data_IF_029771606918
#
_entry.id   IF_029771606918
#
_cell.length_a   1.000
_cell.length_b   1.000
_cell.length_c   1.000
_cell.angle_alpha   90.00
_cell.angle_beta   90.00
_cell.angle_gamma   90.00
#
_symmetry.space_group_name_H-M   'P 1'
#
loop_
_entity.id
_entity.type
_entity.pdbx_description
1 polymer ?
#
# COMPACT_ATOMS: atom_id res chain seq x y z
N UNK A 1 -22.63 8.76 -30.79
CA UNK A 1 -21.08 8.58 -29.76
C UNK A 1 -21.22 7.96 -28.47
N UNK A 2 -21.93 8.30 -27.12
CA UNK A 2 -22.43 7.50 -26.46
C UNK A 2 -21.88 6.16 -25.88
N UNK A 3 -22.98 5.78 -27.06
CA UNK A 3 -23.44 3.89 -27.08
C UNK A 3 -22.46 2.97 -27.43
N UNK A 4 -20.99 4.03 -28.10
CA UNK A 4 -19.80 2.85 -28.43
C UNK A 4 -18.69 2.96 -27.79
N UNK A 5 -18.69 4.33 -26.64
CA UNK A 5 -17.69 4.12 -25.94
C UNK A 5 -18.47 2.97 -24.48
N UNK A 6 -19.64 2.95 -24.55
CA UNK A 6 -20.21 2.01 -23.42
C UNK A 6 -20.13 0.45 -24.41
N UNK A 7 -20.09 0.35 -25.22
CA UNK A 7 -19.86 -0.99 -25.96
C UNK A 7 -18.11 -1.13 -25.46
N UNK A 8 -17.34 -0.42 -25.73
CA UNK A 8 -15.96 -0.70 -25.87
C UNK A 8 -15.45 -0.83 -24.10
N UNK A 9 -16.34 -0.25 -23.31
CA UNK A 9 -16.28 -0.43 -21.56
C UNK A 9 -16.70 -1.53 -21.72
N UNK A 10 -17.74 -1.87 -22.27
CA UNK A 10 -18.60 -3.58 -22.32
C UNK A 10 -17.75 -5.17 -22.37
N UNK A 11 -16.90 -4.36 -23.41
CA UNK A 11 -15.92 -5.35 -23.63
C UNK A 11 -15.15 -5.63 -23.17
N UNK A 12 -13.92 -4.24 -22.62
CA UNK A 12 -13.03 -4.54 -21.71
C UNK A 12 -13.10 -5.26 -20.32
N UNK A 13 -14.68 -5.06 -20.06
CA UNK A 13 -15.00 -5.44 -18.72
C UNK A 13 -15.58 -6.77 -18.61
N UNK A 14 -15.93 -7.44 -19.68
CA UNK A 14 -16.48 -8.69 -19.83
C UNK A 14 -16.44 -9.98 -18.99
N UNK A 15 -14.92 -10.11 -19.14
CA UNK A 15 -14.10 -11.11 -18.56
C UNK A 15 -14.27 -10.73 -17.04
N UNK A 16 -14.68 -9.73 -16.78
CA UNK A 16 -14.46 -9.75 -14.84
C UNK A 16 -15.64 -10.36 -14.38
N UNK A 17 -16.75 -10.15 -15.15
CA UNK A 17 -17.76 -10.84 -14.99
C UNK A 17 -18.05 -12.79 -14.44
N UNK A 18 -17.09 -13.31 -15.42
CA UNK A 18 -16.47 -14.50 -15.71
C UNK A 18 -15.00 -15.02 -14.51
N UNK A 19 -14.49 -13.93 -14.41
CA UNK A 19 -13.11 -13.82 -13.36
C UNK A 19 -13.77 -14.22 -12.52
N UNK A 20 -13.51 -15.76 -11.95
CA UNK A 20 -13.45 -16.28 -10.16
C UNK A 20 -12.12 -15.99 -9.74
N UNK A 21 -12.21 -14.76 -8.68
CA UNK A 21 -11.72 -14.64 -8.36
C UNK A 21 -11.34 -16.00 -6.94
N UNK A 22 -10.15 -16.42 -6.93
CA UNK A 22 -10.19 -17.59 -5.49
C UNK A 22 -10.60 -16.99 -4.46
N UNK A 23 -11.32 -17.75 -3.49
CA UNK A 23 -10.96 -17.45 -2.14
C UNK A 23 -9.39 -17.76 -1.95
N UNK A 24 -9.59 -16.94 -0.36
CA UNK A 24 -8.23 -17.56 -0.14
C UNK A 24 -8.15 -18.79 0.68
N UNK A 25 -6.88 -19.30 0.13
CA UNK A 25 -6.93 -20.53 1.06
C UNK A 25 -6.14 -20.39 2.28
N UNK A 26 -6.66 -21.90 3.29
CA UNK A 26 -5.56 -21.28 4.54
C UNK A 26 -4.86 -21.40 4.68
N UNK A 27 -3.74 -21.65 3.67
CA UNK A 27 -1.98 -21.76 3.77
C UNK A 27 -1.66 -19.96 3.54
N UNK A 28 -2.58 -18.93 2.19
CA UNK A 28 -2.82 -18.09 2.58
C UNK A 28 -3.01 -17.34 3.81
N UNK A 29 -3.74 -17.63 4.91
CA UNK A 29 -4.55 -17.47 6.18
C UNK A 29 -3.35 -17.57 6.73
N UNK A 30 -2.59 -18.32 6.72
CA UNK A 30 -1.55 -18.48 7.72
C UNK A 30 -0.13 -18.06 7.28
N UNK A 31 0.35 -17.60 5.68
CA UNK A 31 1.17 -16.58 5.83
C UNK A 31 0.90 -15.20 6.74
N UNK A 32 -0.50 -14.80 6.10
CA UNK A 32 -0.72 -13.26 6.90
C UNK A 32 -0.47 -13.45 8.29
N UNK A 33 -0.68 -14.31 9.28
CA UNK A 33 -0.32 -14.22 10.58
C UNK A 33 0.58 -14.66 10.69
N UNK A 34 1.41 -15.16 9.87
CA UNK A 34 2.85 -15.49 10.24
C UNK A 34 3.40 -14.07 9.74
N UNK A 35 3.57 -13.41 9.03
CA UNK A 35 3.83 -11.88 8.49
C UNK A 35 3.22 -11.08 9.92
N UNK A 36 1.98 -10.81 9.97
CA UNK A 36 1.59 -10.16 11.24
C UNK A 36 2.47 -9.93 12.57
N UNK A 37 2.66 -11.94 12.87
CA UNK A 37 3.25 -12.30 14.30
C UNK A 37 4.52 -11.61 14.04
N UNK A 38 5.67 -11.88 13.04
CA UNK A 38 7.29 -11.35 12.59
C UNK A 38 7.09 -10.06 13.16
N UNK A 39 6.22 -9.22 12.01
CA UNK A 39 5.70 -8.13 12.48
C UNK A 39 6.40 -7.15 13.69
N UNK A 40 5.12 -7.99 14.70
CA UNK A 40 4.44 -7.61 16.19
C UNK A 40 5.89 -8.21 17.22
N UNK A 41 6.59 -9.27 16.73
CA UNK A 41 7.88 -9.86 17.50
C UNK A 41 9.19 -9.19 16.89
N UNK A 42 9.33 -8.78 15.80
CA UNK A 42 10.56 -8.40 15.19
C UNK A 42 10.84 -7.10 16.37
N UNK A 43 12.03 -7.35 17.19
CA UNK A 43 12.84 -6.34 18.13
C UNK A 43 13.61 -5.21 17.14
N UNK A 44 12.64 -5.03 15.98
CA UNK A 44 13.59 -3.63 15.64
C UNK A 44 13.33 -2.43 16.18
N UNK A 45 14.68 -1.93 16.26
CA UNK A 45 14.73 -0.42 16.22
C UNK A 45 14.04 0.47 15.98
N UNK A 46 13.66 0.59 14.70
CA UNK A 46 12.88 1.62 13.72
C UNK A 46 11.50 1.42 13.85
N UNK A 47 11.04 0.21 13.68
CA UNK A 47 9.45 -0.25 14.05
C UNK A 47 8.94 0.09 15.80
N UNK A 48 10.11 0.27 16.79
CA UNK A 48 9.90 0.71 18.14
C UNK A 48 9.89 1.99 17.81
N UNK A 49 10.81 2.86 17.21
CA UNK A 49 10.85 3.98 16.94
C UNK A 49 9.23 4.67 16.37
N UNK A 50 8.72 4.06 15.25
CA UNK A 50 7.52 4.29 14.64
C UNK A 50 6.14 4.38 15.44
N UNK A 51 6.51 3.48 16.64
CA UNK A 51 5.11 3.71 17.29
C UNK A 51 5.30 5.15 18.20
N UNK A 52 6.37 5.95 18.79
CA UNK A 52 6.70 6.55 19.04
C UNK A 52 6.75 8.39 18.39
N UNK A 53 6.33 8.25 16.95
CA UNK A 53 6.97 9.07 15.93
C UNK A 53 5.38 9.58 16.22
N UNK A 54 5.65 10.81 15.76
CA UNK A 54 4.42 11.38 14.90
C UNK A 54 4.41 11.89 13.54
N UNK A 55 3.59 10.91 12.83
CA UNK A 55 3.68 11.28 11.29
C UNK A 55 3.20 12.07 10.81
N UNK A 56 2.42 13.17 11.63
CA UNK A 56 1.97 14.35 10.61
C UNK A 56 2.70 15.75 11.06
N UNK A 57 3.91 15.50 11.12
CA UNK A 57 5.56 16.18 10.85
C UNK A 57 5.62 16.23 9.22
N UNK A 58 5.96 17.71 8.60
CA UNK A 58 6.19 17.58 7.19
C UNK A 58 7.82 17.77 7.21
N UNK A 59 8.54 17.44 8.50
CA UNK A 59 10.17 17.13 8.35
C UNK A 59 10.56 15.87 7.86
N UNK A 60 9.53 14.77 7.95
CA UNK A 60 9.87 13.21 7.60
C UNK A 60 9.82 12.80 6.36
N UNK A 61 11.12 11.96 6.11
CA UNK A 61 10.72 11.62 4.87
C UNK A 61 10.66 10.57 5.13
N UNK A 62 8.81 9.95 4.53
CA UNK A 62 7.92 8.63 4.67
C UNK A 62 8.64 7.78 3.81
N UNK A 63 9.21 7.93 2.83
CA UNK A 63 9.79 6.80 1.74
C UNK A 63 10.86 6.24 2.40
N UNK A 64 12.04 6.86 3.02
CA UNK A 64 13.16 6.43 3.34
C UNK A 64 12.76 5.67 4.65
N UNK A 65 11.78 6.34 5.70
CA UNK A 65 11.10 4.95 7.17
C UNK A 65 10.81 4.07 6.53
N UNK A 66 9.96 4.22 5.46
CA UNK A 66 9.27 2.86 5.18
C UNK A 66 10.27 1.76 4.55
N UNK A 67 11.16 1.90 3.97
CA UNK A 67 11.91 1.11 2.96
C UNK A 67 13.18 1.14 4.27
N UNK A 68 12.95 1.72 5.52
CA UNK A 68 14.21 1.40 6.50
C UNK A 68 13.34 0.17 7.00
N UNK A 69 12.44 0.77 7.62
CA UNK A 69 10.85 -0.20 7.83
C UNK A 69 11.44 -1.77 7.06
N UNK A 70 11.54 -1.44 5.99
CA UNK A 70 11.05 -3.12 5.27
C UNK A 70 12.34 -3.55 5.48
N UNK A 71 13.06 -2.88 4.77
CA UNK A 71 14.72 -3.67 5.43
C UNK A 71 14.64 -4.31 6.57
N UNK A 72 14.49 -4.08 7.77
CA UNK A 72 14.50 -4.32 9.06
C UNK A 72 13.25 -5.47 9.14
N UNK A 73 12.75 -5.18 9.16
CA UNK A 73 11.18 -6.66 8.90
C UNK A 73 11.27 -7.18 7.91
N UNK A 74 12.12 -7.09 6.76
CA UNK A 74 12.10 -8.53 5.66
C UNK A 74 10.98 -8.30 4.50
N UNK A 75 10.60 -7.02 4.78
CA UNK A 75 9.18 -7.23 3.55
C UNK A 75 9.88 -6.47 2.12
N UNK A 76 9.15 -6.40 1.26
CA UNK A 76 9.31 -5.45 -0.02
C UNK A 76 8.10 -4.86 -0.16
N UNK A 77 8.64 -3.09 -0.46
CA UNK A 77 8.06 -2.03 -0.79
C UNK A 77 7.83 -1.98 -1.88
N UNK A 78 6.61 -1.90 -2.83
CA UNK A 78 6.80 -1.34 -4.75
C UNK A 78 5.90 -0.36 -4.53
N UNK A 79 5.96 0.68 -5.46
CA UNK A 79 5.47 2.12 -5.65
C UNK A 79 4.78 1.69 -7.07
N UNK A 80 3.76 2.07 -7.44
CA UNK A 80 2.77 2.05 -8.57
C UNK A 80 2.32 3.45 -8.78
N UNK A 81 3.10 3.94 -9.79
CA UNK A 81 2.37 5.33 -9.91
C UNK A 81 1.40 4.88 -11.18
N UNK A 82 0.23 6.13 -11.02
CA UNK A 82 -0.86 5.92 -11.61
C UNK A 82 -0.27 7.23 -13.27
N UNK A 83 -1.03 6.70 -13.99
CA UNK A 83 -0.42 7.86 -14.86
C UNK A 83 -1.21 8.91 -15.34
N UNK A 84 -2.87 7.97 -14.70
CA UNK A 84 -3.64 9.62 -15.11
C UNK A 84 -4.08 10.58 -13.37
N UNK A 85 -4.00 11.56 -13.84
CA UNK A 85 -4.50 12.25 -12.45
C UNK A 85 -5.62 12.38 -12.28
N UNK A 86 -5.88 12.50 -10.57
CA UNK A 86 -7.02 12.71 -10.58
C UNK A 86 -8.25 12.96 -11.02
N UNK A 87 -9.11 13.48 -10.66
CA UNK A 87 -10.29 14.09 -10.46
C UNK A 87 -10.31 15.75 -10.49
N UNK A 88 -9.33 16.16 -9.23
CA UNK A 88 -9.04 17.13 -8.55
C UNK A 88 -7.38 17.87 -9.71
N UNK A 89 -6.86 16.93 -10.42
CA UNK A 89 -5.43 17.49 -11.06
C UNK A 89 -4.48 16.56 -10.38
N UNK A 90 -4.61 16.28 -9.59
CA UNK A 90 -3.23 15.94 -8.63
C UNK A 90 -2.84 14.02 -9.87
N UNK A 91 -1.50 13.74 -8.67
CA UNK A 91 -0.74 12.79 -8.62
C UNK A 91 -0.85 11.64 -8.56
N UNK A 92 -0.99 10.31 -8.32
CA UNK A 92 -1.80 9.46 -8.09
C UNK A 92 -0.33 8.17 -7.61
N UNK A 93 -0.50 7.66 -6.76
CA UNK A 93 0.67 6.71 -6.06
C UNK A 93 -0.11 5.38 -5.52
N UNK A 94 -0.14 4.11 -5.43
CA UNK A 94 -0.18 3.48 -4.97
C UNK A 94 1.12 2.49 -4.07
N UNK A 95 1.18 2.15 -2.62
CA UNK A 95 2.21 1.72 -2.69
C UNK A 95 1.89 -0.02 -2.03
N UNK A 96 2.24 -1.15 -2.10
CA UNK A 96 2.67 -2.24 -2.17
C UNK A 96 3.28 -3.07 -1.26
N UNK A 97 3.11 -3.40 0.30
CA UNK A 97 3.63 -3.94 1.02
C UNK A 97 3.37 -5.25 0.71
N UNK A 98 4.78 -6.01 0.17
CA UNK A 98 4.65 -7.68 -0.13
C UNK A 98 4.54 -8.54 1.42
N UNK A 99 2.79 -8.20 1.10
CA UNK A 99 2.55 -8.86 2.63
C UNK A 99 1.58 -10.13 2.10
N UNK A 100 0.86 -11.50 2.75
CA UNK A 100 -0.26 -11.84 2.40
C UNK A 100 -1.17 -12.00 3.31
N UNK A 101 -2.31 -11.29 3.02
CA UNK A 101 -2.41 -10.39 1.61
C UNK A 101 -1.97 -9.39 1.64
N UNK A 102 -1.70 -8.72 0.45
CA UNK A 102 -0.69 -7.68 0.14
C UNK A 102 -1.39 -6.50 0.72
N UNK A 103 -1.01 -5.74 1.26
CA UNK A 103 -1.69 -4.22 2.30
C UNK A 103 -0.84 -3.60 0.74
N UNK A 104 -1.86 -2.62 0.19
CA UNK A 104 -2.03 -1.47 -0.52
C UNK A 104 -2.39 -0.55 0.21
N UNK A 105 -1.80 0.67 0.12
CA UNK A 105 -2.38 2.38 0.75
C UNK A 105 -1.88 3.20 -0.24
N UNK A 106 -2.79 4.04 -0.75
CA UNK A 106 -3.04 5.56 -1.43
C UNK A 106 -2.63 6.49 -1.32
N UNK A 107 -2.44 6.95 -1.99
CA UNK A 107 -1.56 8.46 -1.66
C UNK A 107 -1.93 9.56 -3.26
N UNK A 108 -1.94 11.06 -3.03
CA UNK A 108 -1.86 11.98 -4.06
C UNK A 108 -1.12 13.03 -3.28
N UNK A 109 -0.62 13.67 -4.63
CA UNK A 109 -0.19 15.21 -4.34
C UNK A 109 -0.04 15.72 -5.38
N UNK A 110 0.30 16.79 -5.40
CA UNK A 110 0.90 18.00 -6.48
C UNK A 110 1.81 17.80 -7.31
N UNK A 111 2.86 16.43 -6.86
CA UNK A 111 3.35 16.06 -7.98
C UNK A 111 3.78 14.40 -7.67
N UNK A 112 4.44 13.61 -8.23
CA UNK A 112 4.39 12.48 -7.96
C UNK A 112 5.25 12.03 -6.68
N UNK A 113 6.59 13.08 -6.40
CA UNK A 113 7.02 12.47 -5.07
C UNK A 113 6.36 12.79 -4.06
N UNK A 114 4.90 13.98 -4.05
CA UNK A 114 4.17 14.05 -3.30
C UNK A 114 3.29 13.18 -2.83
N UNK A 115 2.82 12.21 -4.05
CA UNK A 115 2.03 11.12 -4.22
C UNK A 115 2.69 10.41 -3.24
N UNK A 116 3.77 9.39 -4.01
CA UNK A 116 4.50 8.47 -2.97
C UNK A 116 4.71 8.51 -1.54
N UNK A 117 5.20 9.84 -1.22
CA UNK A 117 5.10 10.27 0.32
C UNK A 117 4.23 10.32 0.69
N UNK A 118 2.64 10.81 0.40
CA UNK A 118 1.94 10.49 1.01
C UNK A 118 1.29 8.93 1.62
N UNK A 119 1.42 8.26 0.27
CA UNK A 119 0.76 6.82 0.30
C UNK A 119 2.06 6.07 0.79
N UNK A 120 3.43 6.63 1.15
CA UNK A 120 4.18 5.82 2.42
C UNK A 120 3.86 6.06 3.61
N UNK A 121 3.43 7.57 3.90
CA UNK A 121 2.71 8.23 5.28
C UNK A 121 1.39 7.26 5.89
N UNK A 122 0.97 6.84 4.63
CA UNK A 122 -0.45 5.85 5.18
C UNK A 122 0.00 4.85 5.19
N UNK A 123 0.95 3.99 4.88
CA UNK A 123 1.62 2.15 4.58
C UNK A 123 2.13 2.85 6.07
N UNK A 124 3.01 3.61 6.79
CA UNK A 124 3.70 3.74 8.20
C UNK A 124 2.12 3.53 9.40
N UNK A 125 0.91 4.63 8.86
CA UNK A 125 0.21 4.28 9.90
C UNK A 125 -0.35 3.05 9.97
N UNK A 126 -0.40 2.51 8.84
CA UNK A 126 -1.28 0.78 8.72
C UNK A 126 -0.08 0.26 9.81
N UNK A 127 1.55 0.34 9.32
CA UNK A 127 2.01 -0.34 9.97
C UNK A 127 1.78 -0.16 11.65
N UNK A 128 1.99 1.48 11.97
CA UNK A 128 1.85 1.76 13.34
C UNK A 128 0.60 0.64 13.94
N UNK A 129 -1.08 0.37 13.53
CA UNK A 129 -2.04 -0.27 13.99
C UNK A 129 -1.64 -1.91 13.76
N UNK A 130 -0.85 -2.33 13.21
CA UNK A 130 -0.83 -3.72 12.96
C UNK A 130 0.18 -3.90 13.89
N UNK A 131 1.26 -3.63 14.60
CA UNK A 131 1.66 -3.10 15.31
C UNK A 131 2.07 -2.68 16.87
N UNK A 132 0.87 -2.49 17.27
CA UNK A 132 -0.06 -1.94 18.31
C UNK A 132 0.53 -3.31 19.32
N UNK A 133 1.21 -3.52 20.68
CA UNK A 133 1.19 -4.41 21.79
C UNK A 133 -0.16 -3.99 22.49
#
# INVERSE_FOLDING_TARGET
>A
MVSQIAQKLAARYSGLKDAKVLPLNTSDSRKVSHFHKNLKQSPGKKLQELQTISLSSLTLNFVQMLQDIAQEASFVVTYVDIEELSISGQHQCLVQLSTMPVAVCYGTGGTLKDAQAAAAQNALEYLKIMTIK
#
